data_IF_052287453490
#
_entry.id   IF_052287453490
#
_cell.length_a   1.000
_cell.length_b   1.000
_cell.length_c   1.000
_cell.angle_alpha   90.00
_cell.angle_beta   90.00
_cell.angle_gamma   90.00
#
_symmetry.space_group_name_H-M   'P 1'
#
loop_
_entity.id
_entity.type
_entity.pdbx_description
1 polymer ?
#
# COMPACT_ATOMS: atom_id res chain seq x y z
N UNK A 1 -3.21 -11.07 11.04
CA UNK A 1 -1.96 -10.84 10.98
C UNK A 1 -0.88 -11.27 11.41
N UNK A 2 0.10 -12.26 10.59
CA UNK A 2 1.41 -12.95 10.55
C UNK A 2 2.58 -12.04 10.76
N UNK A 3 2.67 -11.15 11.72
CA UNK A 3 3.63 -10.09 12.14
C UNK A 3 5.43 -10.71 11.67
N UNK A 4 5.57 -12.11 11.03
CA UNK A 4 6.40 -12.49 11.08
C UNK A 4 6.99 -12.22 9.25
N UNK A 5 5.60 -12.12 8.50
CA UNK A 5 5.43 -12.22 6.97
C UNK A 5 5.73 -10.28 6.61
N UNK A 6 5.11 -9.68 7.48
CA UNK A 6 5.32 -8.30 7.64
C UNK A 6 6.83 -7.92 7.55
N UNK A 7 7.66 -8.50 8.44
CA UNK A 7 9.14 -8.53 8.66
C UNK A 7 9.95 -8.61 7.61
N UNK A 8 9.29 -10.08 6.92
CA UNK A 8 10.13 -10.22 5.55
C UNK A 8 10.08 -9.31 4.56
N UNK A 9 8.96 -9.13 4.43
CA UNK A 9 8.63 -7.79 3.41
C UNK A 9 9.63 -6.70 3.06
N UNK A 10 9.54 -6.29 4.58
CA UNK A 10 10.47 -4.82 4.72
C UNK A 10 11.67 -5.53 4.55
N UNK A 11 12.39 -6.73 5.33
CA UNK A 11 13.45 -6.69 4.59
C UNK A 11 14.30 -7.29 4.11
N UNK A 12 13.20 -8.23 3.18
CA UNK A 12 13.10 -8.17 0.93
C UNK A 12 13.51 -7.23 0.22
N UNK A 13 11.88 -6.05 0.47
CA UNK A 13 12.10 -5.48 -0.63
C UNK A 13 12.82 -3.66 0.60
N UNK A 14 13.79 -3.76 1.29
CA UNK A 14 14.20 -2.70 1.73
C UNK A 14 14.03 -1.35 1.84
N UNK A 15 13.11 -2.00 2.96
CA UNK A 15 11.62 -0.80 2.72
C UNK A 15 11.84 -0.42 4.22
N UNK A 16 11.72 0.61 4.82
CA UNK A 16 12.29 1.78 5.54
C UNK A 16 10.98 1.57 6.28
N UNK A 17 11.27 0.94 7.93
CA UNK A 17 9.68 1.11 8.44
C UNK A 17 9.47 2.40 8.98
N UNK A 18 10.42 3.32 8.74
CA UNK A 18 9.37 4.76 8.93
C UNK A 18 8.43 4.95 8.18
N UNK A 19 8.79 4.52 6.57
CA UNK A 19 8.06 4.48 5.58
C UNK A 19 6.71 3.53 5.35
N UNK A 20 6.96 2.71 5.96
CA UNK A 20 5.41 1.74 6.10
C UNK A 20 4.98 2.15 7.29
N UNK A 21 5.30 2.98 8.17
CA UNK A 21 4.28 4.17 9.36
C UNK A 21 3.59 4.83 8.54
N UNK A 22 4.54 5.81 8.19
CA UNK A 22 4.29 6.49 7.39
C UNK A 22 2.98 6.88 5.96
N UNK A 23 2.85 5.36 5.61
CA UNK A 23 1.89 5.31 5.07
C UNK A 23 0.87 4.93 5.95
N UNK A 24 0.52 4.05 6.82
CA UNK A 24 -0.03 3.81 7.97
C UNK A 24 -0.63 5.22 8.17
N UNK A 25 0.15 6.07 8.38
CA UNK A 25 -0.75 7.44 9.26
C UNK A 25 -1.43 8.07 7.70
N UNK A 26 -0.65 8.27 6.63
CA UNK A 26 -1.50 9.09 5.14
C UNK A 26 -2.33 8.09 5.59
N UNK A 27 -2.74 6.77 5.08
CA UNK A 27 -3.99 5.90 5.06
C UNK A 27 -4.85 6.66 6.21
N UNK A 28 -4.47 6.11 6.92
CA UNK A 28 -5.58 6.52 8.54
C UNK A 28 -6.05 7.53 8.36
N UNK A 29 -5.08 8.90 7.79
CA UNK A 29 -5.59 10.31 7.81
C UNK A 29 -6.42 10.86 6.43
N UNK A 30 -6.53 9.80 5.92
CA UNK A 30 -6.86 9.81 3.93
C UNK A 30 -8.64 9.05 3.83
N UNK A 31 -9.12 9.85 3.59
CA UNK A 31 -10.91 9.49 3.04
C UNK A 31 -10.68 8.34 2.12
N UNK A 32 -10.17 6.87 2.78
CA UNK A 32 -10.55 5.62 1.74
C UNK A 32 -11.99 5.91 0.95
N UNK A 33 -12.92 6.29 1.26
CA UNK A 33 -13.83 6.85 0.63
C UNK A 33 -13.62 7.46 -1.37
N UNK A 34 -12.34 7.55 -1.44
CA UNK A 34 -12.30 8.56 -2.63
C UNK A 34 -11.48 7.54 -3.90
N UNK A 35 -11.53 6.91 -4.77
CA UNK A 35 -11.02 6.60 -5.66
C UNK A 35 -9.62 7.15 -6.45
N UNK A 36 -9.37 8.94 -6.26
CA UNK A 36 -8.65 9.66 -6.37
C UNK A 36 -8.04 9.75 -5.29
N UNK A 37 -7.78 9.86 -4.28
CA UNK A 37 -7.02 9.33 -3.29
C UNK A 37 -6.11 8.22 -2.95
N UNK A 38 -7.09 7.21 -3.09
CA UNK A 38 -6.67 6.12 -3.10
C UNK A 38 -5.67 5.96 -3.95
N UNK A 39 -5.80 6.12 -5.20
CA UNK A 39 -4.87 5.51 -6.56
C UNK A 39 -3.69 6.75 -6.36
N UNK A 40 -3.97 7.38 -5.36
CA UNK A 40 -2.56 9.16 -5.64
C UNK A 40 -1.90 7.81 -4.62
N UNK A 41 -2.61 7.32 -3.34
CA UNK A 41 -1.73 6.88 -2.09
C UNK A 41 -0.90 5.47 -2.74
N UNK A 42 -1.35 4.82 -3.58
CA UNK A 42 -0.75 3.47 -4.22
C UNK A 42 0.25 4.05 -5.02
N UNK A 43 -0.16 5.33 -5.88
CA UNK A 43 1.15 5.36 -6.48
C UNK A 43 2.28 5.85 -6.03
N UNK A 44 2.30 6.86 -4.90
CA UNK A 44 3.09 7.33 -3.67
C UNK A 44 4.12 5.74 -2.68
N UNK A 45 3.17 5.30 -2.60
CA UNK A 45 3.58 4.01 -1.78
C UNK A 45 4.81 3.19 -3.28
N UNK A 46 4.39 3.00 -4.07
CA UNK A 46 4.64 2.12 -5.60
C UNK A 46 6.19 2.80 -5.50
N UNK A 47 6.30 4.40 -5.53
CA UNK A 47 7.33 5.15 -6.10
C UNK A 47 8.69 4.94 -4.55
N UNK A 48 7.94 4.95 -3.67
CA UNK A 48 8.39 4.80 -1.88
C UNK A 48 9.32 3.37 -2.39
N UNK A 49 8.28 2.18 -2.68
CA UNK A 49 8.89 0.84 -2.37
C UNK A 49 9.67 0.55 -3.58
N UNK A 50 9.82 1.38 -4.53
CA UNK A 50 10.49 1.17 -5.95
C UNK A 50 10.20 0.09 -6.82
N UNK A 51 9.18 0.02 -6.64
CA UNK A 51 8.15 -1.35 -7.38
C UNK A 51 7.47 -0.29 -8.10
N UNK A 52 7.31 -0.51 -9.93
CA UNK A 52 6.81 -0.33 -10.58
C UNK A 52 5.80 -1.24 -11.30
N UNK A 53 4.81 -0.48 -10.59
CA UNK A 53 3.20 -0.71 -10.63
C UNK A 53 2.43 -0.51 -12.02
N UNK A 54 2.08 -1.47 -13.09
CA UNK A 54 0.79 -1.19 -14.39
C UNK A 54 -0.30 -1.09 -13.89
N UNK A 55 -0.82 -0.73 -14.96
CA UNK A 55 -2.08 0.28 -14.55
C UNK A 55 -3.10 -0.53 -14.68
N UNK A 56 -3.02 -1.53 -14.60
CA UNK A 56 -3.79 -2.79 -14.36
C UNK A 56 -3.65 -3.43 -13.05
N UNK A 57 -2.41 -4.01 -12.62
CA UNK A 57 -2.51 -3.79 -10.75
C UNK A 57 -3.17 -2.38 -9.90
N UNK A 58 -3.03 -1.16 -10.37
CA UNK A 58 -3.28 -0.37 -9.60
C UNK A 58 -4.52 -0.23 -9.34
N UNK A 59 -5.33 -0.21 -10.84
CA UNK A 59 -6.67 -0.22 -10.83
C UNK A 59 -7.21 -1.38 -9.75
N UNK A 60 -6.68 -2.50 -9.67
CA UNK A 60 -7.27 -3.86 -8.93
C UNK A 60 -6.93 -3.25 -7.50
N UNK A 61 -5.88 -2.94 -7.03
CA UNK A 61 -5.89 -2.26 -6.12
C UNK A 61 -6.73 -1.26 -5.50
N UNK A 62 -6.84 -0.59 -6.10
CA UNK A 62 -7.82 0.85 -6.05
C UNK A 62 -9.40 0.46 -5.50
N UNK A 63 -9.32 -0.52 -6.48
CA UNK A 63 -10.96 -1.86 -6.31
C UNK A 63 -11.17 -2.27 -4.46
N UNK A 64 -9.82 -3.04 -4.31
CA UNK A 64 -10.13 -3.57 -3.65
C UNK A 64 -9.94 -3.05 -2.16
N UNK A 65 -9.40 -1.60 -2.32
CA UNK A 65 -9.34 -0.64 -1.26
C UNK A 65 -10.50 -0.05 -0.92
N UNK A 66 -11.35 0.15 -1.71
CA UNK A 66 -12.80 0.60 -2.12
C UNK A 66 -13.47 -0.28 -1.67
N UNK A 67 -13.47 -1.23 -1.88
CA UNK A 67 -14.31 -2.57 -0.99
C UNK A 67 -14.39 -2.93 0.27
N UNK A 68 -13.10 -3.14 0.37
CA UNK A 68 -12.27 -3.90 1.28
C UNK A 68 -11.70 -3.37 2.83
N UNK A 69 -11.18 -1.87 2.03
CA UNK A 69 -10.26 -1.16 3.07
C UNK A 69 -8.81 -1.41 2.87
N UNK A 70 -8.20 -1.43 3.48
CA UNK A 70 -6.58 -1.52 3.71
C UNK A 70 -6.51 -2.58 4.11
N UNK A 71 -6.54 -4.08 3.17
CA UNK A 71 -5.93 -5.08 4.17
C UNK A 71 -4.12 -5.26 4.15
N UNK A 72 -4.09 -6.45 5.05
CA UNK A 72 -2.39 -6.89 4.97
C UNK A 72 -2.08 -7.11 2.96
N UNK A 73 -3.08 -7.87 2.39
CA UNK A 73 -2.97 -8.00 1.04
C UNK A 73 -2.69 -7.03 0.09
N UNK A 74 -2.67 -6.01 0.34
CA UNK A 74 -3.01 -4.70 -0.74
C UNK A 74 -0.81 -4.05 -0.43
N UNK A 75 -0.36 -4.81 0.49
CA UNK A 75 0.87 -4.60 1.04
C UNK A 75 1.92 -5.77 0.36
N UNK A 76 1.15 -7.04 0.29
CA UNK A 76 1.97 -7.95 -0.41
C UNK A 76 1.72 -7.73 -2.28
N UNK A 77 0.71 -6.87 -2.74
CA UNK A 77 0.45 -6.66 -4.25
C UNK A 77 1.80 -5.57 -4.62
N UNK A 78 2.06 -4.72 -3.79
CA UNK A 78 3.06 -3.90 -4.08
C UNK A 78 4.61 -4.43 -3.87
#
# INVERSE_FOLDING_TARGET
>A
MNIGKIMQLIAQNNINPEEIFSLVERIKNSNLKDEANIRQIIQDVSKIAGKKIDKYKEDQLVKKILTDGIGEDVFDML
#
